data_IF_978290979699
#
_entry.id   IF_978290979699
#
_cell.length_a   1.000
_cell.length_b   1.000
_cell.length_c   1.000
_cell.angle_alpha   90.00
_cell.angle_beta   90.00
_cell.angle_gamma   90.00
#
_symmetry.space_group_name_H-M   'P 1'
#
loop_
_entity.id
_entity.type
_entity.pdbx_description
1 polymer ?
#
# COMPACT_ATOMS: atom_id res chain seq x y z
N UNK A 1 30.65 17.66 -2.86
CA UNK A 1 28.83 17.51 -3.15
C UNK A 1 29.08 16.22 -2.22
N UNK A 2 28.15 16.63 -0.92
CA UNK A 2 27.56 15.36 0.09
C UNK A 2 26.86 14.91 -0.59
N UNK A 3 26.89 13.72 -1.41
CA UNK A 3 25.81 13.27 -2.16
C UNK A 3 24.51 13.11 -1.76
N UNK A 4 23.49 14.19 -2.04
CA UNK A 4 22.08 14.28 -1.95
C UNK A 4 21.52 12.69 -1.94
N UNK A 5 21.94 11.89 -2.98
CA UNK A 5 21.24 10.86 -3.28
C UNK A 5 21.47 9.58 -1.94
N UNK A 6 22.87 9.89 -1.47
CA UNK A 6 22.84 9.20 -0.28
C UNK A 6 21.74 9.42 0.72
N UNK A 7 21.67 10.78 1.50
CA UNK A 7 20.70 11.45 2.03
C UNK A 7 19.76 11.14 1.59
N UNK A 8 19.04 10.97 0.78
CA UNK A 8 17.92 10.84 0.29
C UNK A 8 16.98 9.78 0.38
N UNK A 9 17.71 8.60 -0.03
CA UNK A 9 18.36 7.41 0.28
C UNK A 9 18.06 6.44 1.94
N UNK A 10 18.69 7.29 2.75
CA UNK A 10 18.57 7.44 4.33
C UNK A 10 17.32 7.97 5.11
N UNK A 11 17.17 9.08 3.99
CA UNK A 11 15.45 9.61 5.14
C UNK A 11 14.45 8.54 3.87
N UNK A 12 14.77 8.14 3.42
CA UNK A 12 13.74 7.16 2.58
C UNK A 12 13.68 5.65 3.69
N UNK A 13 14.36 5.21 4.12
CA UNK A 13 15.06 4.14 4.59
C UNK A 13 14.41 4.09 6.17
N UNK A 14 14.67 5.32 6.80
CA UNK A 14 14.90 5.12 7.88
C UNK A 14 13.62 6.39 8.21
N UNK A 15 13.13 6.96 7.55
CA UNK A 15 12.19 7.35 8.11
C UNK A 15 10.54 7.33 7.06
N UNK A 16 10.86 6.80 5.86
CA UNK A 16 9.26 6.96 5.33
C UNK A 16 8.86 5.18 5.35
N UNK A 17 9.79 4.18 5.06
CA UNK A 17 9.77 2.81 5.77
C UNK A 17 8.82 2.13 6.78
N UNK A 18 9.31 3.26 8.14
CA UNK A 18 8.73 3.00 8.77
C UNK A 18 7.36 3.61 9.12
N UNK A 19 7.39 4.75 8.56
CA UNK A 19 6.41 5.67 8.97
C UNK A 19 5.11 4.85 7.77
N UNK A 20 5.71 4.51 6.57
CA UNK A 20 4.46 3.50 5.92
C UNK A 20 3.76 2.15 6.99
N UNK A 21 4.71 1.15 7.55
CA UNK A 21 4.59 0.54 8.19
C UNK A 21 3.79 0.61 9.18
N UNK A 22 3.97 1.85 9.70
CA UNK A 22 2.88 1.96 11.01
C UNK A 22 1.58 3.03 10.76
N UNK A 23 1.53 3.12 9.20
CA UNK A 23 0.00 4.31 8.98
C UNK A 23 -0.34 2.53 8.13
N UNK A 24 0.01 1.49 7.30
CA UNK A 24 -0.50 0.61 6.97
C UNK A 24 -1.29 -0.47 8.50
N UNK A 25 -0.76 -0.37 9.52
CA UNK A 25 -1.35 -1.38 10.48
C UNK A 25 -2.04 -0.24 10.96
N UNK A 26 -2.23 0.84 11.09
CA UNK A 26 -3.41 1.92 11.23
C UNK A 26 -4.58 1.51 10.68
N UNK A 27 -4.45 1.53 9.11
CA UNK A 27 -5.56 1.11 7.89
C UNK A 27 -5.91 -0.16 8.23
N UNK A 28 -5.09 -1.63 8.29
CA UNK A 28 -5.38 -2.88 8.99
C UNK A 28 -6.49 -2.66 10.42
N UNK A 29 -5.89 -1.94 10.84
CA UNK A 29 -6.99 -1.81 12.19
C UNK A 29 -8.15 -1.19 11.74
N UNK A 30 -8.21 0.17 11.03
CA UNK A 30 -9.48 0.49 10.52
C UNK A 30 -10.56 -0.29 9.86
N UNK A 31 -10.21 -1.21 8.82
CA UNK A 31 -10.31 -1.89 7.90
C UNK A 31 -11.12 -3.27 9.20
N UNK A 32 -10.28 -3.64 10.08
CA UNK A 32 -10.74 -5.17 11.18
C UNK A 32 -11.68 -4.35 12.07
N UNK A 33 -11.74 -2.96 12.09
CA UNK A 33 -13.05 -2.29 13.10
C UNK A 33 -14.29 -2.09 12.11
N UNK A 34 -14.11 -1.68 11.23
CA UNK A 34 -15.00 -1.60 10.10
C UNK A 34 -15.94 -2.98 9.93
N UNK A 35 -14.79 -3.98 9.62
CA UNK A 35 -15.09 -4.92 9.63
C UNK A 35 -16.27 -6.20 10.62
N UNK A 36 -15.44 -5.64 11.68
CA UNK A 36 -16.54 -6.21 13.12
C UNK A 36 -17.69 -5.38 13.34
N UNK A 37 -17.99 -4.06 12.49
CA UNK A 37 -19.02 -3.46 13.39
C UNK A 37 -20.50 -3.82 12.83
N UNK A 38 -21.49 -3.78 13.41
CA UNK A 38 -22.76 -3.59 12.93
C UNK A 38 -23.24 -2.72 11.84
N UNK A 39 -23.84 -2.57 10.69
CA UNK A 39 -23.71 -1.53 9.93
C UNK A 39 -25.32 -0.36 10.70
N UNK A 40 -25.74 -0.95 11.24
CA UNK A 40 -26.61 -0.05 11.90
C UNK A 40 -26.39 0.56 13.33
N UNK A 41 -25.11 0.19 13.94
CA UNK A 41 -24.43 1.06 14.89
C UNK A 41 -23.90 2.38 14.20
N UNK A 42 -23.49 2.43 13.10
CA UNK A 42 -22.64 3.51 12.12
C UNK A 42 -23.88 4.49 11.42
N UNK A 43 -25.01 4.46 12.21
CA UNK A 43 -25.97 5.29 10.91
C UNK A 43 -26.08 6.75 11.08
N UNK A 44 -25.24 7.63 10.63
CA UNK A 44 -25.14 8.49 9.89
C UNK A 44 -25.52 8.77 8.30
N UNK A 45 -26.25 9.32 7.77
CA UNK A 45 -26.81 9.47 6.69
C UNK A 45 -25.24 9.14 5.27
N UNK A 46 -24.40 9.24 5.82
CA UNK A 46 -22.85 8.93 4.86
C UNK A 46 -22.68 7.08 4.74
N UNK A 47 -23.77 6.58 5.41
CA UNK A 47 -23.38 5.36 5.44
C UNK A 47 -24.70 4.13 4.72
N UNK A 48 -25.29 4.98 4.07
CA UNK A 48 -26.24 3.73 3.13
C UNK A 48 -25.72 3.06 2.07
N UNK A 49 -24.19 3.39 1.93
CA UNK A 49 -23.55 2.34 1.00
C UNK A 49 -22.38 1.91 2.10
N UNK A 50 -22.26 1.40 3.53
CA UNK A 50 -21.96 0.96 4.18
C UNK A 50 -20.96 -0.52 3.59
N UNK A 51 -21.51 -1.36 2.69
CA UNK A 51 -21.03 -2.37 1.95
C UNK A 51 -19.80 -1.79 0.89
N UNK A 52 -20.21 -1.07 0.13
CA UNK A 52 -19.32 -0.10 -0.37
C UNK A 52 -17.93 0.34 -0.03
N UNK A 53 -18.14 1.07 0.81
CA UNK A 53 -17.47 1.48 1.85
C UNK A 53 -16.36 -0.02 2.20
N UNK A 54 -16.74 -0.53 2.78
CA UNK A 54 -16.23 -1.50 3.40
C UNK A 54 -15.10 -2.55 2.49
N UNK A 55 -15.58 -2.60 0.98
CA UNK A 55 -15.20 -3.30 -0.07
C UNK A 55 -13.73 -1.85 -0.49
N UNK A 56 -14.03 -0.63 -0.58
CA UNK A 56 -13.25 0.15 -0.66
C UNK A 56 -11.91 -0.02 -0.02
N UNK A 57 -12.65 0.53 1.50
CA UNK A 57 -11.03 0.08 2.34
C UNK A 57 -10.56 -1.33 2.45
N UNK A 58 -10.95 -2.09 1.92
CA UNK A 58 -9.98 -3.47 1.65
C UNK A 58 -9.27 -3.49 0.67
N UNK A 59 -9.88 -2.89 -0.72
CA UNK A 59 -9.12 -2.88 -2.01
C UNK A 59 -8.03 -1.60 -1.38
N UNK A 60 -8.04 -0.89 -0.75
CA UNK A 60 -6.79 0.09 -0.53
C UNK A 60 -6.15 -0.13 0.32
N UNK A 61 -6.45 -1.51 1.52
CA UNK A 61 -4.86 -2.39 2.47
C UNK A 61 -4.61 -3.33 1.61
N UNK A 62 -5.30 -4.02 0.46
CA UNK A 62 -4.64 -4.27 -0.13
C UNK A 62 -3.62 -3.83 -1.07
N UNK A 63 -3.69 -2.53 -1.61
CA UNK A 63 -2.73 -1.94 -2.57
C UNK A 63 -1.67 -1.57 -1.61
N UNK A 64 -2.01 -0.98 -0.44
CA UNK A 64 -0.85 -0.66 1.04
C UNK A 64 -0.13 -1.52 0.93
N UNK A 65 -1.12 -2.82 1.15
CA UNK A 65 0.44 -4.22 1.39
C UNK A 65 1.24 -4.40 -0.04
N UNK A 66 0.79 -4.61 -0.87
CA UNK A 66 1.61 -4.66 -2.20
C UNK A 66 2.43 -3.27 -2.11
N UNK A 67 2.09 -2.37 -2.02
CA UNK A 67 3.26 -0.89 -2.07
C UNK A 67 4.27 -1.03 -0.81
N UNK A 68 4.10 -1.77 0.32
CA UNK A 68 4.80 -1.95 0.96
C UNK A 68 5.66 -2.96 0.54
N UNK A 69 5.55 -3.78 0.12
CA UNK A 69 6.27 -4.91 -0.06
C UNK A 69 7.35 -4.83 -1.21
N UNK A 70 6.55 -4.16 -1.91
CA UNK A 70 7.44 -3.72 -2.76
C UNK A 70 8.36 -2.46 -2.63
N UNK A 71 8.14 -1.78 -2.06
CA UNK A 71 9.16 -0.18 -1.53
C UNK A 71 9.88 -1.65 -0.60
N UNK A 72 9.93 -2.35 0.44
CA UNK A 72 10.60 -2.98 0.70
C UNK A 72 11.77 -4.05 0.13
N UNK A 73 10.98 -4.68 -1.06
CA UNK A 73 12.13 -4.97 -1.38
C UNK A 73 12.85 -4.31 -2.20
N UNK A 74 12.58 -2.69 -2.43
CA UNK A 74 13.53 -1.95 -3.27
C UNK A 74 14.90 -1.64 -2.19
N UNK A 75 14.61 -1.62 -0.80
CA UNK A 75 15.08 -1.10 0.06
C UNK A 75 16.37 -2.22 0.78
N UNK A 76 15.57 -3.03 0.82
CA UNK A 76 16.02 -4.17 1.63
C UNK A 76 17.79 -4.93 0.74
N UNK A 77 17.97 -4.84 -0.51
CA UNK A 77 18.89 -5.60 -1.19
C UNK A 77 20.10 -4.90 -0.73
N UNK A 78 19.75 -3.66 -0.94
CA UNK A 78 21.26 -3.16 -0.53
C UNK A 78 21.62 -3.02 1.50
N UNK A 79 20.37 -3.72 1.85
CA UNK A 79 20.99 -4.07 3.33
C UNK A 79 21.84 -5.69 3.35
N UNK A 80 21.76 -6.17 2.63
CA UNK A 80 22.24 -7.73 2.48
C UNK A 80 23.48 -8.02 1.34
N UNK A 81 23.98 -6.79 1.18
CA UNK A 81 24.93 -6.62 -0.09
C UNK A 81 24.59 -7.49 -1.15
N UNK A 82 23.43 -7.94 -1.71
CA UNK A 82 23.31 -8.92 -2.52
C UNK A 82 22.45 -7.80 -4.08
N UNK A 83 22.58 -7.21 -4.15
CA UNK A 83 22.78 -5.61 -5.02
C UNK A 83 22.29 -6.62 -7.27
N UNK A 84 23.38 -7.80 -6.93
CA UNK A 84 23.30 -7.96 -7.97
C UNK A 84 22.38 -9.81 -8.29
N UNK A 85 21.60 -10.07 -7.23
CA UNK A 85 21.08 -11.17 -7.63
C UNK A 85 19.97 -11.39 -8.52
N UNK A 86 19.51 -12.30 -9.36
CA UNK A 86 18.79 -12.19 -10.38
C UNK A 86 17.25 -12.35 -10.00
N UNK A 87 17.07 -12.36 -8.76
CA UNK A 87 15.79 -12.98 -8.29
C UNK A 87 15.18 -11.91 -7.08
N UNK A 88 15.81 -10.84 -6.87
CA UNK A 88 15.49 -9.66 -6.59
C UNK A 88 14.61 -8.89 -7.70
N UNK A 89 15.80 -8.75 -8.55
CA UNK A 89 15.59 -8.07 -9.61
C UNK A 89 14.03 -8.62 -10.48
N UNK A 90 13.53 -10.13 -10.75
CA UNK A 90 12.52 -10.78 -11.00
C UNK A 90 11.55 -10.19 -10.07
N UNK A 91 11.53 -10.22 -8.97
CA UNK A 91 10.81 -10.05 -7.57
C UNK A 91 10.67 -8.78 -7.63
N UNK A 92 11.26 -7.55 -7.50
CA UNK A 92 10.89 -6.19 -7.87
C UNK A 92 10.11 -6.13 -9.10
N UNK A 93 10.15 -6.35 -10.72
CA UNK A 93 9.37 -6.57 -11.64
C UNK A 93 7.95 -6.84 -11.57
N UNK A 94 7.91 -7.91 -10.65
CA UNK A 94 6.76 -8.55 -10.51
C UNK A 94 5.51 -7.52 -9.46
N UNK A 95 6.10 -7.54 -8.22
CA UNK A 95 5.58 -6.30 -7.46
C UNK A 95 5.25 -5.27 -8.40
N UNK A 96 6.00 -4.81 -8.90
CA UNK A 96 5.80 -3.47 -9.72
C UNK A 96 4.68 -3.30 -10.78
N UNK A 97 4.73 -4.42 -11.85
CA UNK A 97 3.78 -5.11 -12.13
C UNK A 97 2.41 -4.92 -11.56
N UNK A 98 1.94 -6.12 -10.44
CA UNK A 98 1.26 -5.96 -9.75
C UNK A 98 0.79 -4.48 -9.19
N UNK A 99 1.43 -3.74 -9.19
CA UNK A 99 0.98 -1.80 -8.37
C UNK A 99 0.42 -2.04 -9.51
N UNK A 100 0.79 -1.88 -10.60
CA UNK A 100 0.39 -1.06 -11.63
C UNK A 100 -1.13 -1.50 -12.34
N UNK A 101 -1.09 -3.00 -12.20
CA UNK A 101 -2.42 -3.86 -12.46
C UNK A 101 -3.61 -3.58 -11.58
N UNK A 102 -3.19 -3.10 -10.20
CA UNK A 102 -4.02 -2.69 -9.19
C UNK A 102 -4.22 -1.15 -9.47
N UNK A 103 -3.30 -0.13 -9.41
CA UNK A 103 -4.03 1.01 -10.03
C UNK A 103 -4.92 1.18 -11.34
N UNK A 104 -4.66 0.39 -12.49
CA UNK A 104 -5.16 0.50 -13.19
C UNK A 104 -6.82 -0.17 -12.80
N UNK A 105 -6.88 -1.18 -12.19
CA UNK A 105 -8.15 -1.61 -11.67
C UNK A 105 -8.60 -0.72 -10.97
N UNK A 106 -7.86 0.19 -10.36
CA UNK A 106 -8.49 1.34 -9.15
C UNK A 106 -9.54 2.14 -9.76
N UNK A 107 -8.45 2.82 -10.77
CA UNK A 107 -9.17 4.03 -11.72
C UNK A 107 -10.14 3.64 -12.52
N UNK A 108 -10.29 2.30 -12.97
CA UNK A 108 -11.04 1.25 -14.04
C UNK A 108 -12.77 1.21 -13.25
N UNK A 109 -12.69 1.05 -11.84
CA UNK A 109 -13.84 0.62 -10.58
C UNK A 109 -13.89 2.47 -10.77
N UNK A 110 -13.40 3.23 -10.53
CA UNK A 110 -14.04 4.85 -9.97
C UNK A 110 -14.88 4.95 -11.26
N UNK A 111 -13.76 5.14 -12.82
CA UNK A 111 -14.54 5.63 -13.94
C UNK A 111 -16.05 4.88 -13.76
N UNK A 112 -15.74 3.49 -14.08
CA UNK A 112 -17.36 2.98 -14.12
C UNK A 112 -18.13 3.39 -12.99
N UNK A 113 -17.57 3.51 -11.71
CA UNK A 113 -18.52 3.83 -10.15
C UNK A 113 -19.27 5.27 -10.71
N UNK A 114 -18.63 6.21 -11.20
CA UNK A 114 -19.20 7.26 -11.91
C UNK A 114 -20.19 7.48 -12.74
N UNK A 115 -19.71 6.67 -13.62
CA UNK A 115 -20.75 6.46 -15.26
C UNK A 115 -22.08 5.81 -14.76
#
# INVERSE_FOLDING_TARGET
>A
MIDIKNVLEVINRIVLIPIALISFFVLMYIVAYLGKKDPDVIRSKIFLRYNEFKKAFLLLAAFAFVLIMHVLFIYFPDYLNIKDNPLIEDTQRFFGLTLALIMITFVYSIFKSIK
#
